data_IF_280149014465
#
_entry.id   IF_280149014465
#
_cell.length_a   1.000
_cell.length_b   1.000
_cell.length_c   1.000
_cell.angle_alpha   90.00
_cell.angle_beta   90.00
_cell.angle_gamma   90.00
#
_symmetry.space_group_name_H-M   'P 1'
#
loop_
_entity.id
_entity.type
_entity.pdbx_description
1 polymer ?
#
# COMPACT_ATOMS: atom_id res chain seq x y z
N UNK A 1 0.84 -33.65 11.06
CA UNK A 1 0.12 -33.24 9.23
C UNK A 1 1.05 -32.13 9.16
N UNK A 2 1.91 -31.57 8.15
CA UNK A 2 1.81 -30.07 7.83
C UNK A 2 1.50 -29.76 7.05
N UNK A 3 0.65 -28.41 7.62
CA UNK A 3 -0.45 -27.78 6.94
C UNK A 3 -0.01 -26.37 6.55
N UNK A 4 0.35 -26.53 4.66
CA UNK A 4 0.97 -25.16 4.09
C UNK A 4 0.54 -23.69 5.12
N UNK A 5 1.54 -23.08 4.50
CA UNK A 5 0.79 -21.77 4.81
C UNK A 5 -0.12 -21.74 3.98
N UNK A 6 -0.81 -21.69 2.08
CA UNK A 6 -1.30 -21.72 1.67
C UNK A 6 -2.86 -22.12 2.37
N UNK A 7 -2.92 -23.14 2.68
CA UNK A 7 -3.76 -24.13 3.35
C UNK A 7 -4.72 -23.55 4.70
N UNK A 8 -3.34 -22.83 5.49
CA UNK A 8 -3.96 -22.17 6.30
C UNK A 8 -4.35 -20.55 6.52
N UNK A 9 -3.82 -20.62 5.74
CA UNK A 9 -4.93 -19.15 4.96
C UNK A 9 -5.80 -19.39 4.21
N UNK A 10 -6.11 -20.15 3.91
CA UNK A 10 -7.51 -21.07 2.98
C UNK A 10 -8.55 -20.97 3.98
N UNK A 11 -8.11 -22.06 5.37
CA UNK A 11 -8.74 -22.45 6.20
C UNK A 11 -9.46 -21.09 7.47
N UNK A 12 -8.00 -20.05 7.48
CA UNK A 12 -8.70 -18.40 7.80
C UNK A 12 -10.10 -17.85 7.17
N UNK A 13 -9.32 -17.49 5.77
CA UNK A 13 -10.52 -16.89 5.29
C UNK A 13 -12.38 -17.65 5.03
N UNK A 14 -12.30 -19.10 4.88
CA UNK A 14 -13.24 -19.94 5.07
C UNK A 14 -13.82 -19.48 6.76
N UNK A 15 -13.12 -19.38 7.50
CA UNK A 15 -13.63 -18.79 8.64
C UNK A 15 -14.06 -17.47 8.80
N UNK A 16 -13.57 -16.34 7.62
CA UNK A 16 -13.70 -14.71 7.48
C UNK A 16 -15.50 -15.24 7.00
N UNK A 17 -15.67 -15.86 6.55
CA UNK A 17 -16.87 -16.17 5.84
C UNK A 17 -17.75 -17.29 6.38
N UNK A 18 -17.41 -17.58 7.05
CA UNK A 18 -18.56 -18.51 7.79
C UNK A 18 -19.53 -17.41 8.71
N UNK A 19 -21.16 -17.84 8.39
CA UNK A 19 -22.36 -17.09 8.88
C UNK A 19 -22.52 -15.75 7.87
N UNK A 20 -21.58 -15.18 6.74
CA UNK A 20 -22.45 -14.58 5.80
C UNK A 20 -23.56 -15.25 5.20
N UNK A 21 -24.37 -14.64 4.83
CA UNK A 21 -25.56 -15.08 4.04
C UNK A 21 -25.16 -15.99 2.70
N UNK A 22 -26.16 -17.20 1.96
CA UNK A 22 -25.58 -18.02 1.37
C UNK A 22 -25.18 -17.39 -0.16
N UNK A 23 -26.37 -16.08 -0.49
CA UNK A 23 -26.36 -15.38 -1.67
C UNK A 23 -25.37 -14.02 -1.52
N UNK A 24 -24.94 -13.87 -0.53
CA UNK A 24 -23.55 -13.07 -0.49
C UNK A 24 -22.58 -13.66 -0.70
N UNK A 25 -22.73 -15.04 -0.05
CA UNK A 25 -21.25 -15.84 -0.08
C UNK A 25 -21.53 -17.67 -0.71
N UNK A 26 -21.25 -18.15 -1.55
CA UNK A 26 -21.38 -19.48 -1.49
C UNK A 26 -20.06 -20.15 -2.32
N UNK A 27 -19.39 -20.93 -1.84
CA UNK A 27 -18.46 -21.89 -1.43
C UNK A 27 -18.30 -22.21 -2.95
N UNK A 28 -19.44 -22.52 -3.48
CA UNK A 28 -19.60 -23.27 -4.68
C UNK A 28 -19.12 -21.94 -6.18
N UNK A 29 -19.64 -20.87 -5.95
CA UNK A 29 -19.31 -19.50 -6.91
C UNK A 29 -18.08 -18.56 -6.36
N UNK A 30 -16.92 -19.14 -5.39
CA UNK A 30 -15.71 -18.25 -4.93
C UNK A 30 -16.45 -16.78 -5.40
N UNK A 31 -17.39 -16.44 -4.31
CA UNK A 31 -17.68 -14.99 -4.02
C UNK A 31 -15.99 -14.64 -2.51
N UNK A 32 -15.70 -13.46 -3.70
CA UNK A 32 -14.28 -13.18 -2.49
C UNK A 32 -15.03 -11.74 -1.38
N UNK A 33 -14.19 -11.97 -0.69
CA UNK A 33 -15.06 -10.98 0.97
C UNK A 33 -14.44 -9.44 -0.02
N UNK A 34 -15.85 -8.80 0.10
CA UNK A 34 -15.22 -7.29 -0.44
C UNK A 34 -15.77 -6.51 0.92
N UNK A 35 -14.36 -5.64 1.26
CA UNK A 35 -14.30 -4.89 2.31
C UNK A 35 -14.40 -3.18 2.14
N UNK A 36 -15.15 -2.52 1.97
CA UNK A 36 -15.32 -1.01 2.05
C UNK A 36 -14.21 -0.21 2.89
N UNK A 37 -13.29 0.46 2.35
CA UNK A 37 -12.04 1.39 3.15
C UNK A 37 -12.59 3.30 2.52
N UNK A 38 -12.67 3.48 3.72
CA UNK A 38 -12.50 5.14 2.92
C UNK A 38 -11.14 5.97 3.90
N UNK A 39 -10.57 6.13 3.28
CA UNK A 39 -9.16 6.92 2.80
C UNK A 39 -9.24 8.41 3.14
N UNK A 40 -8.89 8.88 4.28
CA UNK A 40 -9.36 10.42 4.59
C UNK A 40 -8.21 11.13 3.47
N UNK A 41 -8.60 12.17 3.94
CA UNK A 41 -7.67 13.71 3.33
C UNK A 41 -6.66 13.65 4.07
N UNK A 42 -5.42 14.07 2.56
CA UNK A 42 -4.01 14.53 2.76
C UNK A 42 -3.15 12.96 2.85
N UNK A 43 -3.76 11.95 2.55
CA UNK A 43 -3.12 10.87 1.97
C UNK A 43 -1.78 11.19 1.05
N UNK A 44 -1.08 10.55 1.75
CA UNK A 44 0.36 11.34 1.63
C UNK A 44 1.15 9.79 0.36
N UNK A 45 2.03 10.68 -0.34
CA UNK A 45 2.80 9.51 -1.41
C UNK A 45 4.01 10.04 -1.35
N UNK A 46 5.16 9.44 -0.40
CA UNK A 46 6.27 9.92 -0.63
C UNK A 46 7.48 9.04 -1.69
N UNK A 47 7.68 9.79 -2.94
CA UNK A 47 8.38 8.91 -3.70
C UNK A 47 9.83 8.59 -4.47
N UNK A 48 10.74 7.77 -3.97
CA UNK A 48 11.91 7.61 -3.91
C UNK A 48 12.48 6.67 -5.16
N UNK A 49 12.94 7.28 -6.74
CA UNK A 49 13.64 6.92 -7.31
C UNK A 49 14.84 5.93 -7.03
N UNK A 50 14.63 4.99 -7.47
CA UNK A 50 15.60 3.90 -7.41
C UNK A 50 16.85 3.93 -8.22
N UNK A 51 18.14 3.62 -7.31
CA UNK A 51 19.36 3.66 -8.41
C UNK A 51 19.36 2.13 -8.21
N UNK A 52 20.68 1.66 -9.70
CA UNK A 52 20.64 0.46 -9.88
C UNK A 52 20.80 -0.61 -8.18
N UNK A 53 21.37 -0.23 -7.58
CA UNK A 53 21.77 -1.09 -6.29
C UNK A 53 20.47 -1.71 -5.39
N UNK A 54 19.53 0.01 -5.32
CA UNK A 54 18.28 -0.50 -4.45
C UNK A 54 17.23 -0.87 -5.23
N UNK A 55 17.49 -1.37 -6.63
CA UNK A 55 16.63 -1.67 -8.11
C UNK A 55 16.91 -3.63 -7.11
N UNK A 56 18.60 -3.37 -7.09
CA UNK A 56 18.86 -5.30 -7.29
C UNK A 56 18.49 -5.78 -5.73
N UNK A 57 18.86 -4.89 -4.72
CA UNK A 57 18.46 -5.11 -3.19
C UNK A 57 16.35 -5.42 -3.36
N UNK A 58 15.98 -4.77 -3.79
CA UNK A 58 14.05 -4.84 -3.72
C UNK A 58 14.14 -5.82 -4.12
N UNK A 59 14.63 -5.88 -5.93
CA UNK A 59 14.11 -7.29 -6.51
C UNK A 59 14.36 -9.12 -5.56
N UNK A 60 15.91 -8.95 -5.10
CA UNK A 60 16.45 -9.93 -4.49
C UNK A 60 14.97 -10.06 -3.07
N UNK A 61 14.61 -9.04 -2.42
CA UNK A 61 14.08 -9.23 -1.25
C UNK A 61 12.37 -9.71 -1.94
N UNK A 62 12.17 -9.76 -2.90
CA UNK A 62 10.96 -9.98 -3.23
C UNK A 62 10.61 -11.50 -3.97
N UNK A 63 12.35 -11.79 -4.47
CA UNK A 63 12.43 -13.03 -5.13
C UNK A 63 13.08 -14.61 -3.56
N UNK A 64 12.57 -13.78 -2.85
CA UNK A 64 13.08 -14.38 -1.12
C UNK A 64 11.61 -14.64 -1.30
N UNK A 65 10.28 -14.16 -1.50
CA UNK A 65 9.04 -14.95 -1.26
C UNK A 65 8.24 -15.53 -2.33
N UNK A 66 8.57 -14.65 -3.45
CA UNK A 66 8.32 -15.21 -4.95
C UNK A 66 8.99 -15.17 -6.22
N UNK A 67 8.56 -16.26 -6.83
CA UNK A 67 9.78 -15.74 -8.28
C UNK A 67 8.26 -15.44 -8.99
N UNK A 68 7.50 -15.40 -8.72
CA UNK A 68 5.92 -14.70 -9.75
C UNK A 68 6.06 -13.53 -10.09
N UNK A 69 6.56 -12.76 -8.98
CA UNK A 69 6.34 -10.86 -9.58
C UNK A 69 7.94 -10.06 -9.66
N UNK A 70 7.76 -9.56 -10.84
CA UNK A 70 9.31 -8.80 -11.28
C UNK A 70 8.68 -7.57 -11.05
N UNK A 71 10.18 -6.73 -10.65
CA UNK A 71 9.83 -5.28 -10.51
C UNK A 71 9.94 -4.36 -11.73
N UNK A 72 8.99 -3.71 -12.16
CA UNK A 72 9.01 -2.86 -13.43
C UNK A 72 9.27 -1.27 -13.27
N UNK A 73 9.27 -0.67 -13.78
CA UNK A 73 9.79 1.10 -14.30
C UNK A 73 8.07 1.36 -14.59
N UNK A 74 7.67 2.51 -13.86
CA UNK A 74 6.30 3.19 -14.55
C UNK A 74 6.81 4.67 -14.27
N UNK A 75 5.63 5.58 -14.32
CA UNK A 75 5.87 6.98 -14.82
C UNK A 75 4.93 7.31 -13.57
N UNK A 76 5.59 8.32 -12.75
CA UNK A 76 4.38 8.64 -11.21
C UNK A 76 3.72 9.94 -11.94
N UNK A 77 4.68 10.58 -12.85
CA UNK A 77 3.60 11.90 -13.55
C UNK A 77 3.97 11.48 -15.22
N UNK A 78 2.92 12.35 -15.83
CA UNK A 78 2.46 11.93 -16.81
C UNK A 78 3.75 12.46 -17.87
N UNK A 79 4.48 13.48 -17.29
CA UNK A 79 6.01 14.73 -18.60
C UNK A 79 7.35 13.51 -17.96
N UNK A 80 7.15 12.56 -17.05
CA UNK A 80 8.41 11.70 -16.61
C UNK A 80 8.80 10.55 -17.38
N UNK A 81 10.19 10.67 -17.48
CA UNK A 81 10.80 9.29 -17.88
C UNK A 81 9.99 8.23 -17.24
N UNK A 82 10.10 6.77 -17.19
CA UNK A 82 9.97 5.62 -16.86
C UNK A 82 11.31 5.69 -15.59
N UNK A 83 10.45 4.96 -14.64
CA UNK A 83 12.52 4.87 -13.85
C UNK A 83 11.22 3.56 -12.75
N UNK A 84 12.31 3.07 -11.97
CA UNK A 84 11.90 2.36 -10.36
C UNK A 84 11.68 2.93 -9.49
N UNK A 85 10.81 3.01 -8.53
CA UNK A 85 10.28 3.77 -7.50
C UNK A 85 10.11 2.90 -6.16
N UNK A 86 10.69 3.17 -4.77
CA UNK A 86 9.69 2.86 -3.84
C UNK A 86 8.91 4.15 -3.22
N UNK A 87 7.60 3.68 -3.21
CA UNK A 87 6.54 4.71 -2.26
C UNK A 87 6.65 4.62 -0.69
N UNK A 88 6.57 5.19 -0.44
CA UNK A 88 6.14 5.53 0.99
C UNK A 88 4.64 6.29 1.13
N UNK A 89 3.32 5.03 1.22
CA UNK A 89 2.32 6.04 1.37
C UNK A 89 1.69 5.88 2.52
N UNK A 90 1.51 7.33 3.08
CA UNK A 90 1.10 7.04 4.65
C UNK A 90 -0.16 7.96 4.35
N UNK A 91 -1.33 7.19 4.95
CA UNK A 91 -2.88 7.48 5.16
C UNK A 91 -3.72 6.93 6.12
N UNK A 92 -4.42 8.32 6.62
CA UNK A 92 -5.63 7.55 7.59
C UNK A 92 -6.70 7.14 7.07
N UNK A 93 -7.29 5.71 7.25
CA UNK A 93 -8.15 5.14 6.86
C UNK A 93 -9.39 4.57 8.00
N UNK A 94 -10.57 4.06 7.55
CA UNK A 94 -11.40 3.30 8.28
C UNK A 94 -10.65 1.93 8.51
N UNK A 95 -11.22 1.14 9.24
CA UNK A 95 -11.23 -0.42 9.67
C UNK A 95 -11.77 -1.16 8.46
N UNK A 96 -11.67 -1.72 7.50
CA UNK A 96 -12.77 -2.54 6.79
C UNK A 96 -12.70 -3.39 7.36
N UNK A 97 -11.71 -4.91 8.20
CA UNK A 97 -12.32 -5.64 8.33
C UNK A 97 -12.84 -5.50 10.00
N UNK A 98 -12.28 -4.76 10.95
CA UNK A 98 -12.88 -4.26 12.16
C UNK A 98 -14.29 -4.14 12.06
N UNK A 99 -14.30 -3.21 11.18
CA UNK A 99 -15.54 -2.36 11.58
C UNK A 99 -15.72 -1.39 12.48
N UNK A 100 -14.43 -1.00 13.20
CA UNK A 100 -14.60 0.26 13.85
C UNK A 100 -14.55 1.39 13.27
N UNK A 101 -14.99 2.90 13.75
CA UNK A 101 -15.41 4.26 14.02
C UNK A 101 -13.72 4.44 13.94
N UNK A 102 -12.53 3.74 14.13
CA UNK A 102 -11.34 4.38 14.86
C UNK A 102 -10.66 4.82 13.11
N UNK A 103 -9.98 6.04 13.50
CA UNK A 103 -9.25 6.62 12.15
C UNK A 103 -7.80 5.68 12.81
N UNK A 104 -7.67 4.97 11.32
CA UNK A 104 -6.05 3.82 11.65
C UNK A 104 -5.30 4.84 10.38
N UNK A 105 -4.15 5.10 11.11
CA UNK A 105 -2.89 4.82 10.33
C UNK A 105 -2.35 3.89 9.88
N UNK A 106 -2.20 3.86 8.67
CA UNK A 106 -0.99 3.32 7.60
C UNK A 106 -0.39 3.35 6.76
N UNK A 107 1.17 3.02 7.00
CA UNK A 107 2.06 3.28 6.14
C UNK A 107 2.40 2.31 5.71
N UNK A 108 2.59 2.21 4.52
CA UNK A 108 3.12 1.23 3.67
C UNK A 108 3.91 1.47 2.38
N UNK A 109 5.16 0.25 2.66
CA UNK A 109 5.95 0.62 1.84
C UNK A 109 6.15 -0.26 0.47
N UNK A 110 6.10 0.63 -0.57
CA UNK A 110 5.00 0.02 -2.05
C UNK A 110 6.01 0.41 -3.10
N UNK A 111 6.21 -0.91 -4.06
CA UNK A 111 6.89 -0.70 -5.24
C UNK A 111 5.91 -1.45 -6.36
N UNK A 112 6.49 -1.31 -7.65
CA UNK A 112 5.26 -1.58 -8.49
C UNK A 112 6.31 -2.87 -9.75
N UNK A 113 5.29 -3.96 -9.49
CA UNK A 113 5.48 -5.33 -10.21
C UNK A 113 4.88 -5.70 -11.10
N UNK A 114 4.93 -6.81 -12.14
CA UNK A 114 4.10 -7.17 -13.15
C UNK A 114 4.40 -9.06 -12.59
N UNK A 115 3.62 -9.78 -12.73
CA UNK A 115 3.01 -10.82 -12.32
C UNK A 115 3.68 -11.82 -13.85
N UNK A 116 3.75 -13.28 -13.83
CA UNK A 116 4.18 -14.05 -14.80
C UNK A 116 3.04 -13.84 -15.80
N UNK A 117 2.19 -13.64 -15.43
CA UNK A 117 0.73 -13.55 -16.22
C UNK A 117 0.79 -12.60 -16.87
N UNK A 118 1.33 -11.78 -17.12
CA UNK A 118 1.48 -9.78 -17.07
C UNK A 118 0.71 -9.02 -16.62
N UNK A 119 0.20 -9.51 -15.28
CA UNK A 119 -0.95 -8.42 -14.90
C UNK A 119 -0.07 -7.83 -13.92
N UNK A 120 0.00 -6.38 -13.96
CA UNK A 120 0.61 -5.32 -13.26
C UNK A 120 -0.23 -4.81 -11.47
N UNK A 121 0.52 -4.46 -10.83
CA UNK A 121 0.24 -4.01 -9.59
C UNK A 121 1.44 -3.56 -8.55
N UNK A 122 0.81 -2.73 -7.56
CA UNK A 122 1.70 -2.31 -6.65
C UNK A 122 1.70 -3.69 -5.72
N UNK A 123 2.90 -3.64 -5.51
CA UNK A 123 3.63 -4.64 -3.94
C UNK A 123 3.66 -3.83 -2.57
N UNK A 124 3.06 -4.41 -1.95
CA UNK A 124 3.34 -4.06 -0.28
C UNK A 124 4.56 -4.65 0.26
N UNK A 125 5.49 -4.44 0.62
CA UNK A 125 6.33 -4.91 0.98
C UNK A 125 6.36 -5.05 2.40
N UNK A 126 6.48 -3.60 3.03
CA UNK A 126 6.25 -4.12 4.11
C UNK A 126 5.50 -3.02 4.73
N UNK A 127 4.35 -3.23 5.63
CA UNK A 127 4.13 -2.38 6.13
C UNK A 127 3.22 -2.14 7.55
N UNK A 128 3.37 -0.69 8.35
CA UNK A 128 3.27 -0.22 9.71
C UNK A 128 1.51 0.10 9.79
N UNK A 129 0.79 -0.63 10.80
CA UNK A 129 -0.16 0.37 11.72
C UNK A 129 -0.43 0.53 12.61
N UNK A 130 -1.06 1.90 13.05
CA UNK A 130 -1.83 2.39 14.52
C UNK A 130 -2.83 1.29 14.61
N UNK A 131 -3.63 0.42 14.20
CA UNK A 131 -5.22 -0.30 14.48
C UNK A 131 -4.76 -1.96 13.95
N UNK A 132 -5.15 -2.83 14.30
CA UNK A 132 -5.08 -4.12 14.14
C UNK A 132 -5.28 -4.60 12.81
N UNK A 133 -4.45 -4.94 12.50
CA UNK A 133 -4.47 -5.11 10.61
C UNK A 133 -4.38 -7.01 10.01
N UNK A 134 -4.92 -6.90 9.29
CA UNK A 134 -5.13 -8.41 8.49
C UNK A 134 -4.39 -8.38 6.78
N UNK A 135 -3.31 -9.34 7.02
CA UNK A 135 -2.67 -9.87 5.86
C UNK A 135 -2.61 -11.20 6.08
N UNK A 136 -1.81 -11.41 4.56
CA UNK A 136 -1.72 -13.08 4.08
C UNK A 136 -0.50 -14.10 4.56
N UNK A 137 0.07 -12.95 5.41
CA UNK A 137 1.53 -13.14 5.79
C UNK A 137 1.51 -14.01 7.06
N UNK A 138 1.14 -13.04 8.19
CA UNK A 138 1.07 -12.71 9.51
C UNK A 138 -0.25 -13.02 9.77
N UNK A 139 -1.73 -13.05 9.18
CA UNK A 139 -3.18 -13.07 9.42
C UNK A 139 -3.13 -11.72 10.12
N UNK A 140 -2.82 -11.91 11.43
CA UNK A 140 -3.19 -10.97 12.38
C UNK A 140 -2.11 -9.89 12.50
N UNK A 141 -1.86 -8.55 12.04
CA UNK A 141 -0.56 -8.04 12.89
C UNK A 141 -0.76 -6.88 13.33
N UNK A 142 -0.33 -6.70 14.60
CA UNK A 142 -0.59 -5.90 15.79
C UNK A 142 0.12 -4.33 15.60
N UNK A 143 -1.08 -3.58 16.57
CA UNK A 143 -0.35 -2.30 15.97
C UNK A 143 1.09 -1.83 16.14
N UNK A 144 1.76 -0.55 15.60
CA UNK A 144 2.58 -0.25 15.86
C UNK A 144 2.64 1.30 15.88
N UNK A 145 3.71 2.20 16.24
CA UNK A 145 3.86 3.32 16.45
C UNK A 145 3.90 4.50 15.37
N UNK A 146 2.75 5.23 14.88
CA UNK A 146 3.06 5.47 13.51
C UNK A 146 2.19 6.84 14.01
N UNK A 147 2.98 8.47 13.78
CA UNK A 147 2.42 9.87 13.92
C UNK A 147 2.08 10.31 12.50
N UNK A 148 1.01 9.98 12.17
CA UNK A 148 0.45 11.24 11.02
C UNK A 148 -0.71 12.55 11.14
N UNK A 149 0.11 13.17 11.34
CA UNK A 149 -0.48 14.61 12.15
C UNK A 149 -0.51 16.06 11.35
N UNK A 150 -1.46 16.55 10.76
CA UNK A 150 -1.52 18.00 10.66
C UNK A 150 -1.28 18.96 11.72
N UNK A 151 -0.14 19.73 12.12
CA UNK A 151 0.08 20.45 12.78
C UNK A 151 0.47 22.19 11.89
N UNK A 152 -0.81 23.00 12.04
CA UNK A 152 -1.21 24.38 11.21
C UNK A 152 -0.97 23.86 9.47
N UNK A 153 0.02 24.11 9.06
CA UNK A 153 -0.02 23.84 7.64
C UNK A 153 1.04 23.22 7.36
N UNK A 154 1.53 22.23 8.50
CA UNK A 154 2.77 21.36 7.87
C UNK A 154 1.56 19.77 8.24
N UNK A 155 2.64 18.83 7.19
CA UNK A 155 1.97 17.54 7.50
C UNK A 155 3.18 17.00 8.39
N UNK A 156 3.26 16.28 9.46
CA UNK A 156 4.09 15.80 9.98
C UNK A 156 4.24 13.93 10.29
N UNK A 157 5.33 13.10 9.55
CA UNK A 157 5.52 12.14 9.48
C UNK A 157 6.23 11.17 9.95
N UNK A 158 5.96 10.69 11.41
CA UNK A 158 6.82 9.71 11.91
C UNK A 158 6.21 8.24 12.05
N UNK A 159 7.45 7.56 11.26
CA UNK A 159 6.58 5.80 11.35
C UNK A 159 8.18 5.48 11.86
N UNK A 160 8.14 3.72 13.17
CA UNK A 160 8.84 3.68 13.24
C UNK A 160 9.12 1.96 13.69
N UNK A 161 9.75 1.08 13.24
CA UNK A 161 9.39 -0.37 13.65
C UNK A 161 10.92 -0.93 13.19
N UNK A 162 11.65 -1.94 14.87
CA UNK A 162 12.64 -2.13 14.99
C UNK A 162 12.50 -3.33 14.23
N UNK A 163 11.47 -3.95 14.14
CA UNK A 163 10.90 -5.42 13.57
C UNK A 163 10.81 -5.88 11.99
N UNK A 164 10.45 -4.36 11.64
CA UNK A 164 10.62 -4.85 10.51
C UNK A 164 11.44 -3.77 9.68
N UNK A 165 12.37 -3.07 10.63
CA UNK A 165 13.75 -2.30 9.74
C UNK A 165 13.06 -1.42 9.25
N UNK A 166 12.39 -0.03 9.60
CA UNK A 166 11.46 1.00 8.99
C UNK A 166 12.01 2.21 10.36
N UNK A 167 12.49 3.07 9.61
CA UNK A 167 12.57 4.69 10.35
C UNK A 167 12.56 5.24 9.35
N UNK A 168 11.38 6.01 9.47
CA UNK A 168 10.93 7.16 8.20
C UNK A 168 10.55 8.71 9.45
N UNK A 169 11.16 9.74 8.86
CA UNK A 169 10.65 10.80 9.50
C UNK A 169 10.51 12.01 8.71
N UNK A 170 9.35 12.73 8.16
CA UNK A 170 8.99 13.36 6.95
C UNK A 170 8.27 14.45 7.51
N UNK A 171 8.36 15.89 7.26
CA UNK A 171 8.24 17.47 7.76
C UNK A 171 7.60 17.74 5.93
N UNK A 172 6.53 18.13 5.96
CA UNK A 172 6.51 19.22 4.26
C UNK A 172 5.35 20.26 4.70
N UNK A 173 5.05 20.94 3.77
CA UNK A 173 4.34 22.40 4.07
C UNK A 173 3.34 22.31 3.08
N UNK A 174 2.03 22.31 2.99
CA UNK A 174 0.88 22.33 2.49
C UNK A 174 0.26 23.25 1.88
N UNK A 175 1.01 24.71 2.14
CA UNK A 175 0.94 26.18 1.37
C UNK A 175 1.94 26.21 0.45
N UNK A 176 2.71 25.59 0.07
CA UNK A 176 3.70 25.92 -0.86
C UNK A 176 3.38 24.34 -2.18
N UNK A 177 2.70 24.49 -2.44
CA UNK A 177 2.08 23.54 -3.34
C UNK A 177 2.07 24.17 -5.00
N UNK A 178 2.78 22.53 -5.71
CA UNK A 178 1.55 23.10 -7.14
C UNK A 178 1.45 21.53 -7.41
N UNK A 179 0.11 21.88 -8.44
CA UNK A 179 -1.07 21.13 -8.79
C UNK A 179 -0.06 19.36 -9.52
N UNK A 180 -0.85 18.39 -9.17
CA UNK A 180 0.07 17.41 -9.52
C UNK A 180 -0.91 16.68 -10.17
N UNK A 181 -0.38 15.91 -11.43
CA UNK A 181 -1.21 15.17 -12.29
C UNK A 181 -0.76 13.69 -12.60
N UNK A 182 -0.80 12.49 -11.59
CA UNK A 182 -0.45 11.25 -12.04
C UNK A 182 -0.50 10.71 -13.44
N UNK A 183 0.30 9.76 -13.73
CA UNK A 183 0.13 8.88 -14.34
C UNK A 183 -0.95 8.17 -14.86
N UNK A 184 -2.39 8.49 -15.56
CA UNK A 184 -2.80 7.24 -15.95
C UNK A 184 -2.46 5.70 -15.77
N UNK A 185 -1.38 5.50 -16.01
CA UNK A 185 -0.72 4.01 -15.55
C UNK A 185 -0.84 3.76 -14.12
N UNK A 186 -0.66 4.73 -13.41
CA UNK A 186 -0.45 4.57 -11.77
C UNK A 186 -1.71 4.43 -11.25
N UNK A 187 -3.18 4.28 -11.69
CA UNK A 187 -4.11 4.09 -11.62
C UNK A 187 -4.19 2.68 -11.93
N UNK A 188 -3.86 2.40 -12.85
CA UNK A 188 -4.19 0.57 -13.01
C UNK A 188 -3.39 0.00 -11.96
N UNK A 189 -2.29 0.40 -11.88
CA UNK A 189 -1.51 0.07 -10.74
C UNK A 189 -2.23 -0.70 -9.24
N UNK A 190 -3.24 0.32 -8.84
CA UNK A 190 -3.72 0.31 -7.61
C UNK A 190 -4.51 -1.12 -7.90
N UNK A 191 -5.21 -1.05 -9.03
CA UNK A 191 -6.91 -2.29 -9.17
C UNK A 191 -5.58 -3.54 -8.57
N UNK A 192 -4.59 -3.74 -8.53
CA UNK A 192 -4.28 -5.04 -7.82
C UNK A 192 -3.09 -4.92 -6.87
N UNK A 193 -3.30 -5.12 -5.70
CA UNK A 193 -2.26 -4.99 -4.86
C UNK A 193 -1.94 -6.19 -3.89
N UNK A 194 -0.39 -6.72 -4.15
CA UNK A 194 0.28 -7.79 -4.35
C UNK A 194 0.56 -7.60 -2.52
N UNK A 195 0.38 -8.34 -2.34
CA UNK A 195 1.62 -8.67 -1.02
C UNK A 195 2.84 -9.86 -1.03
N UNK A 196 3.95 -9.65 -0.80
CA UNK A 196 5.14 -10.34 -0.78
C UNK A 196 4.78 -11.79 -1.27
N UNK A 197 4.29 -12.19 -0.60
CA UNK A 197 3.92 -13.90 -0.80
C UNK A 197 3.20 -14.06 -2.22
N UNK A 198 3.04 -13.32 -3.18
CA UNK A 198 2.24 -13.26 -4.24
C UNK A 198 0.59 -13.67 -4.19
N UNK A 199 0.31 -13.51 -2.49
CA UNK A 199 -1.43 -13.15 -2.30
C UNK A 199 -1.58 -11.90 -2.94
N UNK A 200 -2.82 -11.65 -3.72
CA UNK A 200 -3.30 -10.01 -4.18
C UNK A 200 -4.92 -10.00 -3.64
N UNK A 201 -4.89 -8.63 -3.20
CA UNK A 201 -6.31 -7.66 -3.31
C UNK A 201 -6.45 -7.41 -4.47
N UNK A 202 -7.61 -7.29 -5.15
CA UNK A 202 -8.07 -6.41 -6.09
C UNK A 202 -9.19 -5.07 -5.69
N UNK A 203 -8.49 -4.39 -5.91
CA UNK A 203 -9.38 -2.76 -5.08
C UNK A 203 -9.72 -2.61 -6.70
N UNK A 204 -11.61 -2.12 -5.74
CA UNK A 204 -12.00 -1.26 -6.63
C UNK A 204 -12.66 0.46 -6.01
N UNK A 205 -12.74 1.05 -7.10
CA UNK A 205 -12.38 2.68 -6.48
C UNK A 205 -13.89 3.35 -7.60
N UNK A 206 -14.79 4.61 -7.11
CA UNK A 206 -14.76 5.42 -7.24
C UNK A 206 -14.82 6.69 -8.11
N UNK A 207 -15.15 7.46 -8.33
CA UNK A 207 -14.66 8.64 -9.22
C UNK A 207 -13.93 9.59 -7.98
N UNK A 208 -13.86 9.73 -6.70
CA UNK A 208 -13.10 10.03 -5.28
C UNK A 208 -11.68 9.78 -6.03
N UNK A 209 -11.14 9.04 -6.51
CA UNK A 209 -9.68 8.53 -6.91
C UNK A 209 -9.92 9.39 -8.16
N UNK A 210 -9.86 9.01 -9.13
CA UNK A 210 -10.49 9.25 -10.75
C UNK A 210 -10.09 11.10 -10.94
N UNK A 211 -11.04 11.65 -10.47
CA UNK A 211 -11.19 12.77 -10.09
C UNK A 211 -10.55 13.88 -9.00
N UNK A 212 -9.56 13.35 -8.28
CA UNK A 212 -8.72 14.17 -7.22
C UNK A 212 -8.02 15.00 -8.04
N UNK A 213 -8.14 15.64 -6.64
CA UNK A 213 -7.26 17.21 -6.54
C UNK A 213 -5.89 16.50 -5.84
N UNK A 214 -5.23 16.52 -6.31
CA UNK A 214 -3.76 16.13 -6.07
C UNK A 214 -2.70 17.52 -5.97
N UNK A 215 -1.88 17.27 -5.03
CA UNK A 215 -1.18 18.72 -4.59
C UNK A 215 0.39 17.91 -4.79
N UNK A 216 1.44 18.52 -4.86
CA UNK A 216 2.63 18.00 -4.60
C UNK A 216 3.41 19.19 -4.04
N UNK A 217 4.10 18.68 -2.34
CA UNK A 217 4.81 19.85 -2.02
C UNK A 217 5.18 20.23 -2.85
N UNK A 218 5.77 21.51 -2.48
CA UNK A 218 7.50 22.26 -2.68
C UNK A 218 8.59 22.18 -1.93
N UNK A 219 8.08 22.05 -0.81
CA UNK A 219 9.15 22.82 -0.16
C UNK A 219 8.36 20.94 1.82
N UNK A 220 9.72 20.31 1.61
CA UNK A 220 9.80 19.07 2.56
C UNK A 220 10.97 19.98 3.45
N UNK A 221 10.72 20.06 4.47
CA UNK A 221 10.91 20.68 5.82
C UNK A 221 12.59 19.68 6.15
N UNK A 222 11.94 18.19 6.71
CA UNK A 222 13.31 17.07 6.56
C UNK A 222 12.95 16.23 6.47
N UNK A 223 13.21 15.00 5.77
CA UNK A 223 13.21 14.29 5.44
C UNK A 223 14.45 13.19 5.96
N UNK A 224 13.95 11.70 6.64
CA UNK A 224 14.85 10.68 6.95
C UNK A 224 13.93 9.46 6.64
N UNK A 225 14.89 8.51 5.97
CA UNK A 225 14.39 6.98 5.68
C UNK A 225 14.99 6.35 5.52
N UNK A 226 15.20 5.41 6.00
CA UNK A 226 15.88 3.87 6.29
C UNK A 226 14.96 2.87 6.74
N UNK A 227 15.73 2.00 5.70
CA UNK A 227 14.29 0.87 5.26
C UNK A 227 15.43 -0.64 4.59
N UNK A 228 15.07 -1.39 5.71
CA UNK A 228 16.66 -2.89 5.91
C UNK A 228 18.00 -2.71 5.52
N UNK A 229 17.92 -1.31 6.24
CA UNK A 229 19.52 -1.22 6.13
C UNK A 229 19.61 -0.10 5.33
N UNK A 230 19.16 0.22 4.51
CA UNK A 230 19.55 1.08 2.90
C UNK A 230 18.70 2.52 3.16
N UNK A 231 19.62 3.65 3.33
CA UNK A 231 18.87 4.87 2.95
C UNK A 231 18.58 5.59 1.84
N UNK A 232 17.40 6.29 1.67
CA UNK A 232 16.70 6.95 0.73
C UNK A 232 17.35 8.23 0.82
N UNK A 233 18.12 8.77 0.60
CA UNK A 233 18.56 10.26 1.11
C UNK A 233 17.75 11.37 0.00
N UNK A 234 17.00 10.82 -1.07
CA UNK A 234 16.75 11.55 -2.22
C UNK A 234 15.25 11.72 -2.64
N UNK A 235 14.33 12.45 -1.34
CA UNK A 235 12.92 12.07 -1.93
C UNK A 235 12.43 13.10 -3.26
N UNK A 236 12.03 11.81 -4.46
CA UNK A 236 11.73 12.52 -6.00
C UNK A 236 10.37 13.44 -5.76
N UNK A 237 9.88 13.11 -5.17
CA UNK A 237 8.11 13.62 -5.10
C UNK A 237 7.83 13.24 -3.66
N UNK A 238 6.77 14.10 -3.20
CA UNK A 238 5.79 13.79 -2.11
C UNK A 238 4.61 14.79 -2.55
N UNK A 239 3.15 14.15 -3.02
CA UNK A 239 1.93 14.74 -3.43
C UNK A 239 1.17 13.98 -2.30
N UNK A 240 -0.13 14.53 -2.24
CA UNK A 240 -0.97 14.24 -1.48
C UNK A 240 -2.42 14.68 -2.22
N UNK A 241 -3.61 13.69 -1.91
CA UNK A 241 -4.94 14.09 -2.05
C UNK A 241 -5.61 15.00 -1.37
N UNK A 242 -6.20 16.21 -1.55
CA UNK A 242 -7.12 17.10 -1.26
C UNK A 242 -8.17 16.87 -0.63
N UNK A 243 -8.84 15.72 -1.23
CA UNK A 243 -10.38 15.00 -0.60
C UNK A 243 -9.85 13.52 -0.53
N UNK A 244 -11.14 13.31 0.29
CA UNK A 244 -10.93 11.72 0.54
C UNK A 244 -10.77 10.82 -0.79
N UNK A 245 -11.27 9.28 -0.18
CA UNK A 245 -10.98 8.44 -1.19
C UNK A 245 -11.92 7.22 -0.91
N UNK A 246 -12.65 6.76 -1.99
CA UNK A 246 -13.38 5.61 -1.28
C UNK A 246 -12.76 4.34 -2.08
N UNK A 247 -12.33 3.03 -1.43
CA UNK A 247 -12.06 2.16 -2.09
C UNK A 247 -13.06 0.72 -1.64
N UNK A 248 -13.16 -0.06 -2.50
CA UNK A 248 -13.59 -1.20 -1.95
C UNK A 248 -12.47 -2.58 -2.45
N UNK A 249 -12.27 -3.18 -1.47
CA UNK A 249 -11.04 -4.07 -1.24
C UNK A 249 -11.13 -5.92 -1.59
N UNK A 250 -11.27 -6.26 -2.34
CA UNK A 250 -11.37 -7.78 -2.56
C UNK A 250 -10.51 -8.22 -1.99
N UNK A 251 -10.70 -9.11 -1.07
CA UNK A 251 -9.31 -9.97 -0.14
C UNK A 251 -9.10 -10.62 -0.99
N UNK A 252 -7.78 -10.78 -0.90
CA UNK A 252 -7.21 -12.38 -1.16
C UNK A 252 -7.99 -13.00 -2.22
N UNK A 253 -8.32 -12.33 -3.56
CA UNK A 253 -8.85 -12.18 -4.68
C UNK A 253 -8.10 -13.74 -5.60
N UNK A 254 -6.88 -13.59 -5.59
CA UNK A 254 -6.24 -14.71 -6.07
C UNK A 254 -6.01 -16.12 -4.92
N UNK A 255 -6.19 -16.21 -4.02
CA UNK A 255 -6.36 -17.30 -2.91
C UNK A 255 -6.29 -18.58 -3.62
N UNK A 256 -7.33 -19.09 -4.49
CA UNK A 256 -7.59 -20.27 -4.66
C UNK A 256 -6.81 -20.16 -6.52
N UNK A 257 -6.01 -19.46 -6.70
CA UNK A 257 -5.36 -19.51 -8.00
C UNK A 257 -3.94 -19.80 -7.83
N UNK A 258 -3.50 -19.21 -6.65
CA UNK A 258 -2.16 -19.47 -5.83
C UNK A 258 -1.63 -21.36 -5.59
#
# INVERSE_FOLDING_TARGET
MYISPIEKLRFIYNGLLMGMPSFAYNPINKNNLLAPMCVQQYSTYINFKLDSKQVTFINDYINEYTNSLELIPLKMNLYEKPSYYLSVNVYNCTSPVFLNNKNITRCEINTYVKNVDGTIGTIILDYLSNGLSLDPLNIFKKEDLIYFNKVNNNILLDCNSKKEKIYLTVDYNLLKYKRYVISKKLIDYTDNIYYKNGIMDKVYYDSTLTKASIKQSKQIINHFFLYKDIYFNKVDSVFYFDNKLNFVGSIWDNLYKV
#
